data_IF_411911526878
#
_entry.id   IF_411911526878
#
_cell.length_a   1.000
_cell.length_b   1.000
_cell.length_c   1.000
_cell.angle_alpha   90.00
_cell.angle_beta   90.00
_cell.angle_gamma   90.00
#
_symmetry.space_group_name_H-M   'P 1'
#
loop_
_entity.id
_entity.type
_entity.pdbx_description
1 polymer ?
#
# COMPACT_ATOMS: atom_id res chain seq x y z
N UNK A 1 15.33 5.56 -15.01
CA UNK A 1 14.49 4.65 -14.95
C UNK A 1 14.89 2.85 -15.17
N UNK A 2 14.30 2.05 -14.39
CA UNK A 2 14.84 0.83 -14.34
C UNK A 2 13.33 -0.14 -14.96
N UNK A 3 13.47 -0.79 -15.58
CA UNK A 3 12.30 -1.82 -15.87
C UNK A 3 12.49 -3.41 -15.69
N UNK A 4 11.68 -4.01 -15.26
CA UNK A 4 11.39 -5.54 -14.74
C UNK A 4 11.49 -6.07 -16.53
N UNK A 5 11.47 -7.60 -16.61
CA UNK A 5 10.55 -8.35 -17.32
C UNK A 5 9.11 -8.20 -16.78
N UNK A 6 8.81 -8.91 -18.15
CA UNK A 6 7.06 -9.07 -17.61
C UNK A 6 6.91 -10.47 -16.60
N UNK A 7 5.85 -10.14 -15.82
CA UNK A 7 5.76 -11.87 -15.17
C UNK A 7 4.63 -11.81 -15.66
N UNK A 8 4.28 -13.44 -15.27
CA UNK A 8 3.19 -13.67 -16.25
C UNK A 8 1.98 -13.68 -14.71
N UNK A 9 1.62 -13.12 -14.09
CA UNK A 9 0.58 -12.78 -13.13
C UNK A 9 0.10 -11.62 -12.86
N UNK A 10 -1.33 -11.56 -12.45
CA UNK A 10 -1.98 -10.43 -11.78
C UNK A 10 -0.75 -10.11 -10.52
N UNK A 11 -0.83 -8.57 -10.50
CA UNK A 11 0.06 -8.00 -9.50
C UNK A 11 -1.21 -7.47 -8.49
N UNK A 12 -1.48 -7.94 -7.05
CA UNK A 12 -2.52 -7.60 -6.08
C UNK A 12 -0.95 -6.50 -5.47
N UNK A 13 -0.27 -6.60 -4.75
CA UNK A 13 0.24 -5.68 -3.85
C UNK A 13 2.18 -6.03 -4.15
N UNK A 14 2.45 -5.17 -3.92
CA UNK A 14 4.16 -5.60 -3.78
C UNK A 14 4.61 -4.78 -2.41
N UNK A 15 5.89 -5.29 -2.13
CA UNK A 15 6.83 -4.58 -1.17
C UNK A 15 8.39 -5.13 -1.64
N UNK A 16 9.34 -3.98 -1.05
CA UNK A 16 10.76 -4.08 -1.01
C UNK A 16 11.47 -4.01 0.22
N UNK A 17 12.13 -4.79 0.19
CA UNK A 17 12.94 -4.60 1.71
C UNK A 17 13.38 -6.04 1.90
N UNK A 18 14.99 -6.27 3.07
CA UNK A 18 15.26 -7.14 2.88
C UNK A 18 14.45 -8.60 3.80
N UNK A 19 14.02 -9.28 3.56
CA UNK A 19 13.35 -10.18 3.88
C UNK A 19 14.25 -11.72 4.63
N UNK A 20 15.50 -11.69 4.10
CA UNK A 20 16.33 -12.85 4.10
C UNK A 20 17.22 -12.45 5.34
N UNK A 21 17.79 -11.26 5.38
CA UNK A 21 18.63 -10.67 6.47
C UNK A 21 20.08 -11.01 6.12
N UNK A 22 19.85 -10.74 4.87
CA UNK A 22 21.65 -10.53 4.34
C UNK A 22 22.30 -9.00 3.79
N UNK A 23 20.92 -8.12 3.81
CA UNK A 23 21.71 -6.70 4.20
C UNK A 23 21.01 -6.32 2.83
N UNK A 24 21.01 -7.30 1.47
CA UNK A 24 19.90 -6.46 0.76
C UNK A 24 18.72 -6.36 0.38
N UNK A 25 17.98 -5.83 -0.33
CA UNK A 25 16.73 -5.47 -0.65
C UNK A 25 16.19 -6.73 -1.49
N UNK A 26 15.35 -7.37 -1.09
CA UNK A 26 14.26 -8.57 -1.83
C UNK A 26 13.17 -7.95 -2.82
N UNK A 27 12.70 -7.95 -3.85
CA UNK A 27 11.20 -7.92 -4.05
C UNK A 27 9.74 -8.71 -3.78
N UNK A 28 9.12 -8.42 -2.60
CA UNK A 28 8.15 -9.54 -2.76
C UNK A 28 6.61 -8.75 -3.45
N UNK A 29 6.21 -10.13 -3.93
CA UNK A 29 5.20 -9.83 -5.26
C UNK A 29 3.95 -10.55 -4.46
N UNK A 30 2.37 -10.28 -4.64
CA UNK A 30 1.81 -10.69 -4.31
C UNK A 30 0.78 -10.88 -5.02
N UNK A 31 0.57 -11.85 -5.49
CA UNK A 31 -0.54 -12.21 -6.68
C UNK A 31 -2.08 -12.27 -6.15
N UNK A 32 -2.58 -13.42 -7.17
CA UNK A 32 -4.06 -13.64 -6.52
C UNK A 32 -4.34 -14.45 -5.80
N UNK A 33 -3.15 -15.43 -5.36
CA UNK A 33 -3.45 -17.07 -4.62
C UNK A 33 -1.55 -17.12 -4.17
N UNK A 34 -0.59 -16.46 -4.45
CA UNK A 34 0.25 -16.63 -4.19
C UNK A 34 1.47 -15.43 -4.11
N UNK A 35 2.66 -15.83 -2.87
CA UNK A 35 3.49 -14.80 -2.86
C UNK A 35 4.77 -15.39 -3.35
N UNK A 36 5.40 -14.32 -3.86
CA UNK A 36 6.56 -14.40 -5.07
C UNK A 36 8.16 -13.56 -4.72
N UNK A 37 9.00 -14.24 -3.95
CA UNK A 37 10.04 -13.34 -3.84
C UNK A 37 11.20 -13.46 -4.81
N UNK A 38 11.91 -12.02 -5.20
CA UNK A 38 12.54 -11.59 -6.46
C UNK A 38 13.72 -10.77 -6.03
N UNK A 39 15.31 -11.27 -6.53
CA UNK A 39 16.19 -9.85 -6.21
C UNK A 39 16.37 -9.39 -7.63
N UNK A 40 16.47 -8.02 -7.77
CA UNK A 40 16.69 -7.31 -9.19
C UNK A 40 18.12 -7.42 -9.37
N UNK A 41 18.47 -8.75 -10.61
CA UNK A 41 19.44 -9.04 -11.14
C UNK A 41 20.88 -7.69 -12.08
N UNK A 42 22.31 -7.52 -11.47
CA UNK A 42 22.64 -6.47 -12.44
C UNK A 42 22.64 -6.29 -14.01
N UNK A 43 21.86 -7.63 -13.81
CA UNK A 43 21.25 -7.44 -16.18
C UNK A 43 20.10 -7.18 -16.17
N UNK A 44 19.68 -5.96 -15.41
CA UNK A 44 18.02 -5.83 -15.46
C UNK A 44 17.17 -6.67 -15.14
N UNK A 45 17.46 -7.89 -14.87
CA UNK A 45 16.17 -8.80 -14.88
C UNK A 45 15.65 -9.32 -13.29
N UNK A 46 14.64 -9.98 -12.99
CA UNK A 46 14.33 -9.87 -11.98
C UNK A 46 14.26 -11.67 -11.84
N UNK A 47 15.73 -12.33 -10.82
CA UNK A 47 15.45 -13.53 -10.54
C UNK A 47 14.63 -13.70 -9.39
N UNK A 48 13.84 -14.92 -9.64
CA UNK A 48 12.65 -15.55 -8.36
C UNK A 48 13.81 -16.40 -7.49
N UNK A 49 13.53 -15.75 -5.98
CA UNK A 49 14.31 -16.47 -4.85
C UNK A 49 13.12 -17.54 -4.24
N UNK A 50 11.93 -17.33 -4.55
CA UNK A 50 11.05 -18.18 -3.10
C UNK A 50 9.50 -17.90 -3.94
N UNK A 51 8.75 -18.80 -3.23
CA UNK A 51 7.47 -18.64 -3.71
C UNK A 51 6.64 -19.70 -3.02
N UNK A 52 5.55 -18.86 -2.45
CA UNK A 52 4.46 -19.97 -1.77
C UNK A 52 2.87 -19.68 -2.41
N UNK A 53 2.04 -20.52 -2.18
CA UNK A 53 0.54 -20.04 -1.91
C UNK A 53 -0.14 -20.10 -0.88
N UNK A 54 -0.63 -18.48 -0.99
CA UNK A 54 -1.12 -18.06 0.27
C UNK A 54 -2.24 -18.89 0.16
N UNK A 55 -3.71 -18.78 0.37
CA UNK A 55 -4.60 -19.47 0.20
C UNK A 55 -5.24 -19.35 -0.87
N UNK A 56 -6.11 -20.53 -1.70
CA UNK A 56 -6.44 -20.81 -3.37
C UNK A 56 -8.10 -20.28 -2.79
N UNK A 57 -8.64 -20.14 -2.19
CA UNK A 57 -9.93 -19.85 -1.19
C UNK A 57 -10.37 -18.07 -1.12
N UNK A 58 -9.14 -17.65 -0.20
CA UNK A 58 -9.18 -16.63 0.21
C UNK A 58 -8.68 -15.32 -1.67
N UNK A 59 -9.11 -14.05 -1.37
CA UNK A 59 -8.60 -12.90 -2.24
C UNK A 59 -7.50 -12.40 -1.44
N UNK A 60 -6.80 -12.35 -1.79
CA UNK A 60 -5.39 -11.61 -1.12
C UNK A 60 -5.69 -10.25 -2.18
N UNK A 61 -5.58 -9.22 -0.63
CA UNK A 61 -5.45 -7.46 -0.98
C UNK A 61 -4.54 -6.89 -0.39
N UNK A 62 -3.69 -6.98 0.12
CA UNK A 62 -3.03 -5.83 0.94
C UNK A 62 -1.80 -6.61 1.23
N UNK A 63 -0.74 -6.25 1.25
CA UNK A 63 0.97 -6.70 1.95
C UNK A 63 1.59 -5.39 2.31
N UNK A 64 1.91 -5.77 3.69
CA UNK A 64 2.95 -4.48 4.15
C UNK A 64 4.27 -5.56 4.63
N UNK A 65 5.10 -4.71 4.68
CA UNK A 65 6.02 -5.25 5.60
C UNK A 65 6.82 -4.51 6.73
N UNK A 66 7.45 -5.35 7.71
CA UNK A 66 7.80 -4.78 9.15
C UNK A 66 8.69 -6.13 9.55
N UNK A 67 10.05 -5.30 10.39
CA UNK A 67 11.05 -6.49 11.46
C UNK A 67 9.92 -6.76 12.50
N UNK A 68 8.82 -7.78 12.55
CA UNK A 68 8.40 -8.10 13.87
C UNK A 68 9.00 -8.26 15.02
N UNK A 69 10.64 -9.26 14.86
CA UNK A 69 10.70 -9.76 16.00
C UNK A 69 12.28 -9.44 16.36
N UNK A 70 12.46 -7.87 15.35
CA UNK A 70 13.81 -6.72 15.59
C UNK A 70 15.57 -7.67 14.93
N UNK A 71 14.98 -8.97 14.24
CA UNK A 71 16.32 -9.58 14.07
C UNK A 71 17.23 -9.17 12.86
N UNK A 72 16.12 -7.83 11.83
CA UNK A 72 16.98 -7.29 10.69
C UNK A 72 16.12 -7.62 9.71
N UNK A 73 15.60 -9.09 9.47
CA UNK A 73 14.93 -8.85 8.29
C UNK A 73 13.26 -8.88 8.46
N UNK A 74 12.65 -8.38 7.69
CA UNK A 74 11.31 -8.11 7.66
C UNK A 74 10.59 -9.27 7.16
N UNK A 75 9.50 -9.27 7.86
CA UNK A 75 8.04 -10.24 7.78
C UNK A 75 7.12 -9.70 6.71
N UNK A 76 6.14 -9.85 6.08
CA UNK A 76 5.04 -10.23 5.42
C UNK A 76 3.80 -10.19 6.01
N UNK A 77 2.98 -9.09 6.38
CA UNK A 77 1.96 -9.08 6.56
C UNK A 77 1.04 -9.20 5.23
N UNK A 78 0.33 -9.75 5.36
CA UNK A 78 -0.97 -10.42 3.84
C UNK A 78 -1.80 -10.16 4.36
N UNK A 79 -3.04 -9.35 4.11
CA UNK A 79 -4.09 -9.07 4.38
C UNK A 79 -4.89 -9.65 3.28
N UNK A 80 -6.01 -11.07 3.86
CA UNK A 80 -7.07 -11.83 2.93
C UNK A 80 -8.49 -11.31 3.20
N UNK A 81 -9.51 -11.84 1.83
CA UNK A 81 -10.89 -12.22 2.15
C UNK A 81 -11.22 -13.33 2.06
N UNK A 82 -11.75 -14.19 3.02
CA UNK A 82 -12.73 -15.27 2.47
C UNK A 82 -13.85 -14.70 1.98
N UNK A 83 -14.33 -14.96 1.20
CA UNK A 83 -15.80 -14.81 0.72
C UNK A 83 -16.82 -15.52 1.23
N UNK A 84 -16.45 -17.08 1.05
CA UNK A 84 -17.53 -17.99 1.59
C UNK A 84 -18.05 -17.99 2.87
N UNK A 85 -17.18 -17.88 4.02
CA UNK A 85 -17.52 -17.45 5.18
C UNK A 85 -17.52 -15.52 5.43
N UNK A 86 -17.29 -14.70 4.53
CA UNK A 86 -17.52 -13.34 4.41
C UNK A 86 -16.75 -12.86 5.76
N UNK A 87 -15.59 -13.09 6.50
CA UNK A 87 -14.52 -12.78 6.91
C UNK A 87 -13.06 -12.88 6.56
N UNK A 88 -12.56 -11.43 7.17
CA UNK A 88 -10.68 -11.70 7.03
C UNK A 88 -10.56 -12.51 7.43
N UNK A 89 -9.50 -12.69 6.86
CA UNK A 89 -7.70 -13.29 7.48
C UNK A 89 -6.88 -13.07 7.49
N UNK A 90 -5.52 -12.83 8.25
CA UNK A 90 -4.56 -12.45 7.63
C UNK A 90 -3.13 -12.87 7.86
N UNK A 91 -2.08 -13.41 7.15
CA UNK A 91 -0.95 -14.37 7.12
C UNK A 91 0.32 -13.73 7.26
N UNK A 92 0.98 -13.69 8.27
CA UNK A 92 2.38 -13.27 8.34
C UNK A 92 3.32 -14.47 8.06
N UNK A 93 4.44 -13.77 6.58
CA UNK A 93 5.60 -14.85 6.01
C UNK A 93 7.03 -14.54 6.62
N UNK A 94 7.75 -15.28 7.02
CA UNK A 94 9.03 -14.59 7.02
C UNK A 94 9.76 -15.68 5.77
N UNK A 95 11.02 -14.89 5.58
CA UNK A 95 12.10 -15.65 4.30
C UNK A 95 13.18 -15.89 5.04
N UNK A 96 13.46 -16.01 6.23
CA UNK A 96 15.05 -16.55 6.33
C UNK A 96 15.37 -17.26 5.66
N UNK A 97 16.34 -17.09 5.61
CA UNK A 97 17.21 -18.41 4.35
C UNK A 97 17.18 -18.82 3.14
N UNK A 98 16.15 -17.60 2.38
CA UNK A 98 15.47 -17.89 0.72
C UNK A 98 14.64 -18.83 1.15
N UNK A 99 13.82 -19.13 2.58
CA UNK A 99 12.68 -20.14 2.36
C UNK A 99 11.12 -19.37 3.22
N UNK A 100 10.09 -19.42 2.63
CA UNK A 100 8.48 -18.69 2.88
C UNK A 100 8.44 -19.39 3.71
N UNK A 101 8.05 -19.01 4.54
CA UNK A 101 7.52 -20.08 6.00
C UNK A 101 6.77 -18.69 7.07
N UNK A 102 5.48 -19.40 6.98
CA UNK A 102 4.57 -18.96 7.59
C UNK A 102 4.95 -18.57 9.17
N UNK A 103 4.97 -17.52 9.85
CA UNK A 103 5.28 -16.91 10.93
C UNK A 103 4.57 -17.00 11.72
N UNK A 104 3.39 -17.08 11.96
CA UNK A 104 2.56 -17.10 12.88
C UNK A 104 1.06 -17.78 12.54
N UNK A 105 0.15 -18.32 13.32
CA UNK A 105 -1.07 -18.81 13.20
C UNK A 105 -2.01 -18.29 12.07
N UNK A 106 -3.19 -18.18 11.71
CA UNK A 106 -3.75 -17.59 11.11
C UNK A 106 -4.80 -16.72 11.81
N UNK A 107 -4.83 -15.42 11.47
CA UNK A 107 -5.22 -13.95 12.58
C UNK A 107 -6.52 -14.06 11.65
N UNK A 108 -7.50 -13.83 12.28
CA UNK A 108 -8.97 -13.32 12.70
C UNK A 108 -9.15 -12.14 12.59
N UNK A 109 -8.36 -11.33 11.80
CA UNK A 109 -8.18 -9.73 11.93
C UNK A 109 -8.05 -9.19 10.52
N UNK A 110 -8.34 -8.27 10.44
CA UNK A 110 -7.28 -6.99 8.70
C UNK A 110 -5.82 -6.59 9.64
N UNK A 111 -4.80 -6.90 9.33
CA UNK A 111 -3.93 -6.41 9.57
C UNK A 111 -2.71 -5.68 9.04
N UNK A 112 -2.16 -5.04 8.74
CA UNK A 112 -0.94 -3.92 7.95
C UNK A 112 -0.59 -3.34 8.82
N UNK A 113 0.75 -2.21 8.15
CA UNK A 113 1.40 -1.44 8.96
C UNK A 113 1.09 -0.25 9.04
N UNK A 114 1.41 0.53 9.93
CA UNK A 114 1.04 2.14 10.31
C UNK A 114 2.25 2.35 10.44
N UNK A 115 2.84 3.43 10.04
CA UNK A 115 4.10 4.50 11.19
C UNK A 115 3.38 5.39 11.68
N UNK A 116 3.15 5.21 12.97
CA UNK A 116 3.25 6.24 14.50
C UNK A 116 3.68 6.96 14.98
N UNK A 117 2.95 8.14 15.13
CA UNK A 117 3.60 9.15 16.41
C UNK A 117 4.11 8.76 17.51
N UNK A 118 5.17 9.23 18.34
CA UNK A 118 5.93 10.54 17.96
C UNK A 118 7.00 10.03 17.45
N UNK A 119 7.29 9.03 17.37
CA UNK A 119 8.88 8.45 16.21
C UNK A 119 8.61 7.98 14.82
N UNK A 120 7.52 7.99 14.45
CA UNK A 120 6.91 7.16 12.81
C UNK A 120 7.67 5.93 12.60
N UNK A 121 7.38 5.15 13.36
CA UNK A 121 8.34 3.63 13.73
C UNK A 121 6.88 3.01 12.86
N UNK A 122 7.50 1.84 12.09
CA UNK A 122 6.39 1.09 11.84
C UNK A 122 5.50 0.16 12.85
N UNK A 123 4.30 0.02 13.05
CA UNK A 123 3.43 -0.91 14.06
C UNK A 123 2.63 -1.59 13.50
N UNK A 124 2.75 -2.86 13.59
CA UNK A 124 2.02 -3.62 13.67
C UNK A 124 0.19 -3.64 13.65
N UNK A 125 -0.71 -3.19 13.13
CA UNK A 125 -1.61 -2.77 13.41
C UNK A 125 -2.91 -4.02 12.94
N UNK A 126 -4.02 -3.52 13.62
CA UNK A 126 -5.38 -4.28 13.52
C UNK A 126 -7.04 -3.77 13.36
N UNK A 127 -7.24 -4.92 13.07
CA UNK A 127 -9.03 -4.06 12.89
C UNK A 127 -10.19 -5.43 13.11
N UNK A 128 -10.66 -5.30 13.97
CA UNK A 128 -11.91 -6.45 13.77
C UNK A 128 -12.99 -6.41 12.45
N UNK A 129 -13.70 -7.62 12.39
CA UNK A 129 -14.45 -7.50 11.51
C UNK A 129 -15.77 -7.27 11.73
N UNK A 130 -16.69 -6.66 11.07
CA UNK A 130 -18.35 -6.32 11.01
C UNK A 130 -19.33 -6.80 9.93
N UNK A 131 -20.06 -7.26 10.55
CA UNK A 131 -21.22 -7.94 9.25
C UNK A 131 -21.59 -7.11 8.65
N UNK A 132 -21.75 -5.47 8.60
CA UNK A 132 -22.54 -4.64 8.11
C UNK A 132 -21.92 -3.91 7.83
N UNK A 133 -20.71 -3.29 7.89
CA UNK A 133 -19.94 -2.31 7.96
C UNK A 133 -18.67 -2.71 7.46
N UNK A 134 -18.39 -4.14 7.01
CA UNK A 134 -16.75 -4.54 7.23
C UNK A 134 -16.09 -4.60 8.02
N UNK A 135 -15.63 -3.46 8.44
CA UNK A 135 -14.67 -2.60 9.58
C UNK A 135 -15.59 -2.61 10.79
N UNK A 136 -15.45 -3.24 11.70
CA UNK A 136 -15.17 -3.06 13.16
C UNK A 136 -14.98 -1.69 13.58
N UNK A 137 -15.45 -0.27 14.41
CA UNK A 137 -15.07 0.19 14.67
C UNK A 137 -13.04 0.39 15.63
N UNK A 138 -12.62 0.99 15.34
CA UNK A 138 -11.25 0.95 16.04
C UNK A 138 -9.79 0.42 15.53
N UNK A 139 -8.83 0.89 15.10
CA UNK A 139 -7.61 0.73 14.88
C UNK A 139 -6.66 0.26 16.39
N UNK A 140 -6.12 -1.11 16.01
CA UNK A 140 -5.25 -1.54 17.52
C UNK A 140 -4.36 -1.54 16.98
N UNK A 141 -2.94 -1.04 18.09
CA UNK A 141 -1.78 -2.31 17.75
C UNK A 141 -1.93 -3.07 18.28
N UNK A 142 -1.27 -4.11 17.36
CA UNK A 142 -1.42 -5.86 17.38
C UNK A 142 -0.24 -6.10 18.56
N UNK A 143 -0.73 -7.35 19.80
CA UNK A 143 -0.31 -7.75 20.43
C UNK A 143 0.35 -9.71 20.06
N UNK A 144 1.35 -10.21 20.19
CA UNK A 144 1.97 -11.50 20.18
C UNK A 144 2.17 -12.22 21.25
N UNK A 145 1.09 -12.73 21.36
CA UNK A 145 1.11 -14.27 22.55
C UNK A 145 1.15 -15.63 22.06
N UNK A 146 2.63 -16.09 22.53
CA UNK A 146 2.91 -17.12 21.36
C UNK A 146 3.28 -16.92 19.76
N UNK A 147 2.13 -18.06 19.19
CA UNK A 147 1.89 -17.94 18.05
C UNK A 147 0.59 -17.28 17.50
N UNK A 148 0.13 -15.99 18.82
CA UNK A 148 -1.12 -15.93 18.62
C UNK A 148 -0.86 -14.59 18.28
N UNK A 149 -1.54 -13.67 17.84
CA UNK A 149 -1.78 -12.31 17.52
C UNK A 149 -3.01 -12.38 17.95
N UNK A 150 -3.33 -10.80 18.62
CA UNK A 150 -4.30 -10.32 18.83
C UNK A 150 -4.30 -8.74 19.06
N UNK A 151 -5.55 -7.79 19.29
CA UNK A 151 -5.85 -6.39 19.63
C UNK A 151 -5.15 -5.74 20.67
N UNK A 152 -4.45 -5.03 20.56
CA UNK A 152 -3.68 -4.11 22.12
C UNK A 152 -4.87 -2.78 22.04
N UNK A 153 -4.05 -2.20 22.36
CA UNK A 153 -4.29 -0.43 22.55
C UNK A 153 -5.26 0.19 21.40
N UNK A 154 -5.89 0.38 21.41
CA UNK A 154 -6.57 1.36 20.49
C UNK A 154 -5.99 2.05 19.76
N UNK A 155 -5.56 3.12 18.58
CA UNK A 155 -4.99 4.22 18.22
C UNK A 155 -6.43 5.26 18.21
N UNK A 156 -5.89 6.61 18.81
CA UNK A 156 -6.18 7.77 18.68
C UNK A 156 -6.97 8.00 17.06
N UNK A 157 -7.60 8.06 16.34
CA UNK A 157 -7.96 7.70 14.73
C UNK A 157 -9.02 8.50 14.72
N UNK A 158 -9.31 9.35 13.37
CA UNK A 158 -10.37 9.64 12.99
C UNK A 158 -11.78 9.28 12.62
N UNK A 159 -12.78 8.86 12.50
CA UNK A 159 -14.02 8.22 12.18
C UNK A 159 -13.69 7.70 11.05
N UNK A 160 -14.16 6.57 10.43
CA UNK A 160 -13.99 6.34 9.20
C UNK A 160 -12.14 5.92 8.93
N UNK A 161 -11.42 6.38 10.02
CA UNK A 161 -9.80 5.47 9.67
C UNK A 161 -9.94 3.62 9.87
N UNK A 162 -9.51 3.17 8.78
CA UNK A 162 -9.37 1.36 8.86
C UNK A 162 -7.61 1.49 8.83
N UNK A 163 -7.65 0.27 8.86
CA UNK A 163 -5.78 -0.14 8.90
C UNK A 163 -4.85 -0.12 7.62
N UNK A 164 -6.38 0.48 6.53
CA UNK A 164 -5.91 0.68 5.27
C UNK A 164 -5.76 2.17 4.49
N UNK A 165 -6.76 2.92 5.19
CA UNK A 165 -6.58 3.93 4.33
C UNK A 165 -5.71 5.49 5.02
N UNK A 166 -4.93 5.34 6.02
CA UNK A 166 -4.60 6.34 6.88
C UNK A 166 -3.14 6.87 6.54
N UNK A 167 -2.51 7.60 6.41
CA UNK A 167 -0.96 7.84 6.43
C UNK A 167 -0.37 9.46 7.29
N UNK A 168 0.27 9.04 8.43
CA UNK A 168 0.99 10.25 9.30
C UNK A 168 1.81 10.79 8.08
N UNK A 169 1.83 11.98 8.31
CA UNK A 169 2.74 13.29 7.05
C UNK A 169 3.08 14.39 8.32
N UNK A 170 4.47 14.14 8.66
CA UNK A 170 4.80 14.38 9.90
C UNK A 170 5.31 16.05 9.55
N UNK A 171 4.84 17.08 10.86
CA UNK A 171 5.09 18.15 10.54
C UNK A 171 5.90 19.20 10.10
N UNK A 172 7.32 18.39 10.49
CA UNK A 172 8.96 18.91 10.54
C UNK A 172 9.25 19.41 11.07
N UNK A 173 10.11 20.66 11.35
CA UNK A 173 10.91 21.28 11.60
C UNK A 173 10.04 22.54 12.87
N UNK A 174 9.02 22.55 11.70
CA UNK A 174 8.09 23.90 12.60
C UNK A 174 7.94 24.20 13.58
N UNK A 175 7.33 23.14 14.03
CA UNK A 175 6.43 22.26 15.09
C UNK A 175 4.99 22.85 14.67
N UNK A 176 4.76 22.74 13.49
CA UNK A 176 3.29 23.31 12.90
C UNK A 176 2.38 22.09 13.27
N UNK A 177 2.57 20.75 14.09
CA UNK A 177 2.11 19.42 14.00
C UNK A 177 1.88 18.27 12.91
N UNK A 178 1.75 17.37 13.38
CA UNK A 178 1.38 16.36 12.41
C UNK A 178 0.41 16.28 11.75
N UNK A 179 0.10 16.04 10.46
CA UNK A 179 -1.26 15.77 9.83
C UNK A 179 -1.54 14.41 9.54
N UNK A 180 -2.80 13.95 10.16
CA UNK A 180 -3.09 12.64 9.73
C UNK A 180 -3.97 12.52 8.42
N UNK A 181 -3.77 12.13 7.10
CA UNK A 181 -4.29 11.75 5.89
C UNK A 181 -4.94 10.58 5.75
N UNK A 182 -6.03 10.74 5.31
CA UNK A 182 -7.06 9.60 5.29
C UNK A 182 -7.53 9.46 4.04
N UNK A 183 -7.86 8.54 3.17
CA UNK A 183 -8.42 7.96 1.88
C UNK A 183 -9.73 7.39 2.50
N UNK A 184 -10.44 8.86 1.83
CA UNK A 184 -12.27 8.52 2.01
C UNK A 184 -12.89 6.94 0.81
N UNK A 185 -13.48 6.69 1.31
CA UNK A 185 -14.33 5.43 0.54
C UNK A 185 -14.65 5.62 -1.44
N UNK A 186 -15.07 7.26 -1.70
CA UNK A 186 -14.45 7.32 -2.32
C UNK A 186 -13.51 7.75 -2.97
N UNK A 187 -12.23 7.42 -2.66
CA UNK A 187 -11.03 7.82 -3.13
C UNK A 187 -10.86 9.28 -2.92
N UNK A 188 -10.84 10.24 -1.96
CA UNK A 188 -10.87 11.31 -2.01
C UNK A 188 -9.82 11.53 -0.42
N UNK A 189 -9.23 12.71 -0.64
CA UNK A 189 -8.32 12.69 0.71
C UNK A 189 -8.98 13.52 1.43
N UNK A 190 -8.84 13.42 3.01
CA UNK A 190 -9.40 14.72 4.55
C UNK A 190 -8.27 14.67 5.00
N UNK A 191 -7.68 15.39 5.66
CA UNK A 191 -6.77 15.91 6.34
C UNK A 191 -7.22 16.43 7.25
N UNK A 192 -6.77 15.38 8.80
CA UNK A 192 -6.86 15.88 10.55
C UNK A 192 -5.44 16.54 10.78
N UNK A 193 -5.95 17.48 11.57
CA UNK A 193 -5.11 17.36 12.56
C UNK A 193 -4.65 16.58 13.52
N UNK A 194 -2.93 16.98 14.18
CA UNK A 194 -3.10 15.14 14.56
C UNK A 194 -3.10 14.91 16.03
N UNK A 195 -3.25 16.21 16.98
CA UNK A 195 -4.27 16.67 18.06
C UNK A 195 -5.91 16.80 17.81
N UNK A 196 -6.43 15.69 18.19
CA UNK A 196 -7.87 16.34 18.41
C UNK A 196 -8.58 15.76 17.35
N UNK A 197 -7.98 14.88 16.43
CA UNK A 197 -8.73 14.47 14.77
C UNK A 197 -9.70 15.77 14.17
N UNK A 198 -9.26 16.83 14.39
CA UNK A 198 -10.02 18.05 13.71
C UNK A 198 -9.65 18.16 12.05
N UNK A 199 -10.75 18.01 11.36
CA UNK A 199 -10.76 17.69 10.03
C UNK A 199 -10.84 19.81 9.15
N UNK A 200 -9.04 19.55 8.73
CA UNK A 200 -8.32 20.94 7.95
C UNK A 200 -8.41 20.86 6.87
N UNK A 201 -8.90 19.99 6.10
CA UNK A 201 -8.64 20.22 5.00
C UNK A 201 -9.17 18.65 3.78
N UNK A 202 -9.80 19.10 2.73
CA UNK A 202 -10.89 17.79 2.13
C UNK A 202 -9.91 18.10 0.52
N UNK A 203 -9.37 17.29 -0.54
CA UNK A 203 -9.33 17.11 -1.62
C UNK A 203 -10.49 17.09 -2.34
N UNK A 204 -10.51 17.53 -3.31
CA UNK A 204 -11.58 16.89 -4.63
C UNK A 204 -11.27 16.20 -5.39
N UNK A 205 -9.81 15.93 -5.85
CA UNK A 205 -9.50 15.14 -7.02
C UNK A 205 -9.20 13.46 -6.14
N UNK A 206 -9.48 12.60 -7.28
CA UNK A 206 -9.47 11.06 -6.16
C UNK A 206 -7.91 10.75 -6.35
N UNK A 207 -8.10 9.82 -5.77
CA UNK A 207 -6.07 8.75 -5.18
C UNK A 207 -6.51 7.92 -5.58
N UNK A 208 -5.22 6.62 -4.99
CA UNK A 208 -5.08 5.40 -5.19
C UNK A 208 -5.04 4.49 -6.37
N UNK A 209 -7.15 4.46 -6.46
CA UNK A 209 -7.19 3.64 -7.84
C UNK A 209 -6.99 1.84 -7.78
N UNK A 210 -6.75 1.45 -6.68
CA UNK A 210 -6.55 0.12 -6.42
C UNK A 210 -7.44 -0.95 -7.10
N UNK A 211 -7.20 -1.67 -8.07
CA UNK A 211 -8.18 -2.60 -8.87
C UNK A 211 -8.24 -4.07 -7.55
N UNK A 212 -7.36 -3.99 -6.40
CA UNK A 212 -7.70 -5.64 -5.37
C UNK A 212 -8.73 -4.88 -4.95
N UNK A 213 -9.62 -5.74 -5.25
CA UNK A 213 -11.17 -5.22 -4.33
C UNK A 213 -11.40 -6.67 -3.97
N UNK A 214 -12.56 -6.71 -3.14
CA UNK A 214 -13.44 -7.92 -2.28
C UNK A 214 -14.71 -7.28 -2.61
N UNK A 215 -15.38 -8.71 -2.72
CA UNK A 215 -17.10 -8.59 -2.73
C UNK A 215 -17.45 -9.09 -0.98
N UNK A 216 -17.84 -8.51 -0.43
CA UNK A 216 -18.45 -8.39 1.11
C UNK A 216 -19.86 -8.49 0.75
N UNK A 217 -20.44 -9.45 1.63
CA UNK A 217 -22.07 -9.48 2.00
C UNK A 217 -22.69 -8.28 3.27
N UNK A 218 -23.24 -7.36 3.23
CA UNK A 218 -23.76 -6.81 4.66
C UNK A 218 -25.21 -7.97 5.12
N UNK A 219 -24.62 -8.45 6.45
CA UNK A 219 -25.97 -9.06 6.86
C UNK A 219 -26.83 -7.74 6.86
N UNK A 220 -28.17 -8.19 7.10
CA UNK A 220 -29.50 -7.74 7.75
C UNK A 220 -29.69 -8.16 9.25
N UNK A 221 -30.13 -6.72 10.21
CA UNK A 221 -30.61 -7.39 11.24
C UNK A 221 -31.73 -8.39 11.37
N UNK A 222 -31.33 -9.32 12.02
CA UNK A 222 -32.06 -10.52 12.22
C UNK A 222 -32.67 -11.40 11.38
N UNK A 223 -31.72 -11.46 10.50
CA UNK A 223 -31.96 -12.27 9.17
C UNK A 223 -30.73 -12.71 8.40
N UNK A 224 -29.37 -12.34 9.30
CA UNK A 224 -28.37 -13.07 8.69
C UNK A 224 -27.83 -12.75 7.43
N UNK A 225 -26.77 -13.44 7.07
CA UNK A 225 -26.23 -12.89 5.38
C UNK A 225 -27.08 -13.81 4.43
N UNK A 226 -27.72 -13.77 3.90
CA UNK A 226 -27.88 -14.41 2.62
C UNK A 226 -27.56 -13.96 1.07
N UNK A 227 -26.91 -14.63 0.99
CA UNK A 227 -26.50 -14.00 -0.42
C UNK A 227 -27.39 -14.35 -2.06
N UNK A 228 -28.05 -14.82 -1.63
CA UNK A 228 -29.38 -15.06 -2.75
C UNK A 228 -30.20 -13.81 -3.11
N UNK A 229 -30.11 -12.89 -1.95
CA UNK A 229 -31.31 -11.98 -1.69
C UNK A 229 -30.54 -9.85 -1.78
N UNK A 230 -28.75 -10.32 -1.75
CA UNK A 230 -28.31 -9.26 -1.44
C UNK A 230 -27.11 -9.20 -2.49
N UNK A 231 -27.10 -8.15 -2.99
CA UNK A 231 -25.87 -7.52 -3.63
C UNK A 231 -24.73 -7.24 -3.11
N UNK A 232 -23.38 -7.76 -3.60
CA UNK A 232 -22.15 -8.16 -2.64
C UNK A 232 -22.01 -5.69 -2.82
N UNK A 233 -21.55 -5.72 -1.80
CA UNK A 233 -20.67 -4.07 -2.01
C UNK A 233 -18.92 -4.45 -1.95
N UNK A 234 -18.78 -4.07 -2.75
CA UNK A 234 -17.11 -3.82 -3.67
C UNK A 234 -16.52 -3.05 -2.26
N UNK A 235 -15.10 -3.37 -2.04
CA UNK A 235 -14.36 -2.89 -0.99
C UNK A 235 -13.03 -2.90 -2.30
N UNK A 236 -12.42 -1.39 -2.70
CA UNK A 236 -11.16 -1.89 -2.84
C UNK A 236 -9.88 -1.00 -1.42
N UNK A 237 -9.07 -1.72 -1.39
CA UNK A 237 -8.18 -1.65 -0.49
C UNK A 237 -7.23 -0.62 -1.37
N UNK A 238 -7.15 0.53 -0.51
CA UNK A 238 -6.33 1.73 -0.46
C UNK A 238 -4.93 1.24 -1.30
N UNK A 239 -4.14 1.76 -1.81
CA UNK A 239 -3.06 1.64 -2.62
C UNK A 239 -2.36 2.78 -1.41
N UNK A 240 -1.09 2.26 -0.59
CA UNK A 240 -0.23 2.76 -0.17
C UNK A 240 0.01 4.15 0.01
N UNK A 241 0.21 5.15 0.68
CA UNK A 241 0.53 6.64 0.89
C UNK A 241 1.89 6.63 1.40
N UNK A 242 2.68 7.12 1.04
CA UNK A 242 4.15 7.08 1.34
C UNK A 242 4.32 8.48 2.33
N UNK A 243 5.07 8.81 3.63
CA UNK A 243 5.24 10.29 3.94
C UNK A 243 6.57 9.81 3.64
N UNK A 244 7.59 10.42 2.91
CA UNK A 244 8.99 10.66 2.90
C UNK A 244 10.03 11.96 3.22
N UNK A 245 10.49 11.78 4.17
CA UNK A 245 11.56 12.81 3.93
C UNK A 245 12.83 12.56 3.13
N UNK A 246 12.65 12.95 2.13
CA UNK A 246 13.71 12.65 1.04
C UNK A 246 15.42 13.05 1.46
N UNK A 247 15.24 14.27 1.75
CA UNK A 247 16.36 15.00 1.84
C UNK A 247 17.30 14.72 3.02
N UNK A 248 16.36 14.22 4.06
CA UNK A 248 16.36 14.33 5.79
C UNK A 248 16.98 15.53 6.51
N UNK A 249 15.75 16.88 5.70
CA UNK A 249 15.92 18.29 6.24
C UNK A 249 14.61 18.48 7.03
N UNK A 250 13.93 17.77 7.37
CA UNK A 250 12.45 17.71 8.12
C UNK A 250 11.19 17.79 7.22
N UNK A 251 11.59 17.94 6.35
CA UNK A 251 10.49 18.30 5.18
C UNK A 251 10.01 17.39 4.29
N UNK A 252 8.73 16.80 4.68
CA UNK A 252 7.81 15.48 4.39
C UNK A 252 7.34 16.02 2.76
N UNK A 253 7.18 14.94 2.25
CA UNK A 253 6.54 15.10 0.85
C UNK A 253 5.30 13.21 1.23
N UNK A 254 4.29 13.18 0.96
CA UNK A 254 3.29 12.17 1.15
C UNK A 254 3.07 11.79 -0.76
N UNK A 255 4.19 10.83 -0.84
CA UNK A 255 3.50 9.96 -2.29
C UNK A 255 2.36 8.82 -2.08
N UNK A 256 1.36 9.15 -3.27
CA UNK A 256 0.70 8.66 -3.53
C UNK A 256 0.25 8.30 -5.15
N UNK A 257 -0.67 7.34 -5.55
CA UNK A 257 -0.98 6.97 -7.03
C UNK A 257 -2.44 8.15 -7.53
N UNK A 258 -2.45 8.67 -8.47
CA UNK A 258 -3.27 8.82 -8.84
C UNK A 258 -3.62 8.56 -10.47
N UNK A 259 -5.14 7.71 -10.17
CA UNK A 259 -5.12 7.20 -11.54
C UNK A 259 -5.98 8.03 -12.37
N UNK A 260 -5.45 7.68 -13.53
CA UNK A 260 -5.69 8.58 -15.04
C UNK A 260 -6.62 7.83 -15.56
N UNK A 261 -7.85 8.20 -15.44
CA UNK A 261 -9.06 7.56 -16.74
C UNK A 261 -9.02 8.42 -17.73
N UNK A 262 -9.27 8.00 -18.91
CA UNK A 262 -9.79 8.64 -20.30
C UNK A 262 -11.34 8.75 -20.92
N UNK A 263 -11.99 8.04 -19.78
CA UNK A 263 -12.95 8.28 -19.97
C UNK A 263 -13.99 7.66 -18.27
N UNK A 264 -14.19 8.97 -17.75
CA UNK A 264 -13.93 8.61 -16.35
C UNK A 264 -15.74 8.55 -16.23
N UNK A 265 -16.81 8.53 -16.78
CA UNK A 265 -17.77 7.83 -16.68
C UNK A 265 -18.18 6.34 -17.00
N UNK A 266 -17.84 5.53 -17.85
CA UNK A 266 -17.79 4.56 -18.58
C UNK A 266 -17.41 3.70 -17.14
N UNK A 267 -16.04 3.71 -16.86
CA UNK A 267 -15.25 2.68 -15.95
C UNK A 267 -15.19 3.08 -15.21
N UNK A 268 -15.89 4.06 -13.90
CA UNK A 268 -15.94 3.66 -12.59
C UNK A 268 -16.88 2.26 -12.58
N UNK A 269 -17.75 1.59 -13.19
CA UNK A 269 -17.89 0.24 -13.21
C UNK A 269 -17.35 -1.34 -13.30
N UNK A 270 -16.29 -0.31 -13.75
CA UNK A 270 -15.12 -1.47 -14.00
C UNK A 270 -13.48 -1.40 -13.49
N UNK A 271 -13.46 -0.09 -12.94
CA UNK A 271 -12.26 0.07 -12.23
C UNK A 271 -11.39 -0.43 -12.58
N UNK A 272 -11.22 0.17 -13.82
CA UNK A 272 -10.06 -0.16 -14.43
C UNK A 272 -9.64 0.90 -14.91
N UNK A 273 -7.77 1.71 -14.52
CA UNK A 273 -7.02 2.60 -14.58
C UNK A 273 -6.28 2.31 -15.92
N UNK A 274 -6.04 2.35 -16.91
CA UNK A 274 -5.14 1.77 -17.78
C UNK A 274 -3.62 2.77 -17.56
N UNK A 275 -3.62 4.22 -17.01
CA UNK A 275 -2.27 4.74 -16.77
C UNK A 275 -2.64 5.52 -15.12
N UNK A 276 -1.38 5.87 -14.92
CA UNK A 276 -1.31 6.30 -13.42
C UNK A 276 -0.39 7.57 -13.16
N UNK A 277 -0.40 8.42 -12.49
CA UNK A 277 0.45 9.32 -11.96
C UNK A 277 0.91 9.05 -10.59
N UNK A 278 2.39 9.36 -10.70
CA UNK A 278 2.76 9.73 -8.73
C UNK A 278 2.83 10.83 -8.29
N UNK A 279 1.81 11.01 -7.27
CA UNK A 279 2.42 12.85 -6.90
C UNK A 279 2.75 12.73 -5.61
N UNK A 280 4.11 13.78 -5.68
CA UNK A 280 4.12 14.37 -4.42
C UNK A 280 3.33 15.23 -3.77
N UNK A 281 2.64 14.98 -2.32
CA UNK A 281 2.43 15.70 -2.25
C UNK A 281 2.79 16.43 -0.65
N UNK A 282 3.14 17.62 -0.61
CA UNK A 282 3.07 18.42 0.71
C UNK A 282 2.28 19.31 1.66
N UNK A 283 2.26 19.09 2.88
CA UNK A 283 1.52 20.47 3.98
C UNK A 283 2.12 21.72 3.60
N UNK A 284 1.35 22.55 2.83
CA UNK A 284 1.44 23.89 3.06
C UNK A 284 0.43 24.76 4.13
N UNK A 285 0.33 24.65 5.09
CA UNK A 285 -0.31 24.72 6.33
C UNK A 285 -1.48 25.78 6.17
N UNK A 286 -2.35 24.97 4.87
CA UNK A 286 -3.69 25.06 4.58
C UNK A 286 -3.80 24.09 3.81
N UNK A 287 -3.62 23.69 2.70
CA UNK A 287 -3.59 22.60 2.02
C UNK A 287 -2.84 21.85 1.72
N UNK A 288 -2.99 21.05 0.43
CA UNK A 288 -2.01 19.49 0.06
C UNK A 288 -1.62 20.48 -1.03
N UNK A 289 -0.36 20.72 -1.47
CA UNK A 289 0.44 21.44 -2.44
C UNK A 289 0.75 20.24 -2.95
N UNK A 290 0.84 20.41 -4.26
CA UNK A 290 1.46 19.57 -5.53
C UNK A 290 3.40 20.13 -5.54
N UNK A 291 4.24 18.85 -4.81
CA UNK A 291 5.92 19.41 -5.23
C UNK A 291 6.13 18.81 -6.80
N UNK A 292 6.10 17.65 -6.76
CA UNK A 292 6.50 17.51 -8.58
C UNK A 292 5.42 15.76 -8.54
N UNK A 293 5.17 15.33 -9.87
CA UNK A 293 4.66 14.07 -9.67
C UNK A 293 5.88 13.34 -11.03
N UNK A 294 5.33 12.04 -11.25
CA UNK A 294 5.87 11.59 -12.62
C UNK A 294 5.37 11.95 -13.50
N UNK A 295 5.96 11.37 -14.79
CA UNK A 295 5.32 11.57 -16.70
C UNK A 295 3.89 10.25 -16.23
N UNK A 296 3.15 10.45 -17.12
CA UNK A 296 2.15 9.08 -17.56
C UNK A 296 2.84 8.16 -17.53
N UNK A 297 2.53 7.30 -16.52
CA UNK A 297 2.77 6.10 -16.33
C UNK A 297 1.57 4.91 -17.36
N UNK A 298 2.81 4.20 -18.06
CA UNK A 298 1.11 3.60 -19.05
C UNK A 298 1.19 1.93 -18.69
N UNK A 299 -0.15 1.69 -17.97
CA UNK A 299 -0.24 0.18 -16.96
C UNK A 299 -0.92 0.54 -16.44
N UNK A 300 -1.80 -0.30 -15.07
CA UNK A 300 -2.82 -0.34 -14.56
C UNK A 300 -1.54 0.10 -13.27
N UNK A 301 -1.37 1.00 -12.30
CA UNK A 301 -0.36 0.61 -10.59
C UNK A 301 -1.49 0.17 -10.11
N UNK A 302 -0.62 -0.68 -9.71
CA UNK A 302 -0.66 -1.88 -8.45
C UNK A 302 -0.59 -1.74 -7.04
N UNK A 303 0.78 -1.00 -6.69
CA UNK A 303 1.49 -0.47 -5.95
C UNK A 303 2.60 0.18 -6.03
N UNK A 304 2.86 1.08 -4.92
CA UNK A 304 4.40 1.87 -5.22
C UNK A 304 5.04 1.48 -3.49
N UNK A 305 6.24 1.82 -3.59
CA UNK A 305 7.20 1.78 -2.26
C UNK A 305 8.60 2.75 -2.66
N UNK A 306 8.95 2.77 -2.10
CA UNK A 306 10.14 3.94 -1.98
C UNK A 306 11.28 3.15 -1.16
N UNK A 307 12.30 2.55 -2.00
CA UNK A 307 14.10 1.92 -1.31
C UNK A 307 14.31 1.82 -2.77
N UNK A 308 15.57 1.56 -1.96
CA UNK A 308 16.51 1.09 -3.39
C UNK A 308 16.37 -0.55 -3.98
N UNK A 309 15.37 -0.79 -4.81
CA UNK A 309 15.22 -1.68 -5.25
C UNK A 309 16.39 -2.95 -6.11
N UNK A 310 17.29 -2.33 -6.46
CA UNK A 310 18.38 -3.18 -7.13
C UNK A 310 19.66 -3.11 -6.39
N UNK A 311 19.88 -2.29 -5.17
CA UNK A 311 21.11 -2.17 -3.92
C UNK A 311 22.28 -1.72 -4.89
N UNK A 312 21.93 -0.48 -5.60
CA UNK A 312 23.35 0.14 -5.72
C UNK A 312 23.64 1.20 -5.42
N UNK A 313 22.75 1.46 -4.13
CA UNK A 313 22.31 3.03 -3.02
C UNK A 313 21.69 4.09 -3.48
N UNK A 314 21.16 3.80 -4.58
CA UNK A 314 20.23 5.04 -4.93
C UNK A 314 18.89 4.92 -4.34
N UNK A 315 18.24 5.72 -3.35
CA UNK A 315 17.07 5.42 -3.69
C UNK A 315 15.76 5.48 -4.58
N UNK A 316 15.24 4.87 -4.49
CA UNK A 316 14.26 4.94 -6.38
C UNK A 316 12.66 4.91 -5.38
N UNK A 317 11.80 5.27 -6.40
CA UNK A 317 10.26 5.32 -6.17
C UNK A 317 10.22 4.02 -7.26
N UNK A 318 9.64 2.62 -6.87
CA UNK A 318 9.26 1.63 -7.43
C UNK A 318 7.99 1.33 -7.45
N UNK A 319 7.40 1.00 -8.53
CA UNK A 319 6.16 1.00 -9.34
C UNK A 319 5.74 -0.30 -9.48
N UNK A 320 4.85 -1.01 -8.88
CA UNK A 320 4.13 -2.39 -9.45
C UNK A 320 3.12 -2.07 -10.50
N UNK A 321 3.19 -2.42 -11.36
CA UNK A 321 2.16 -2.48 -12.83
C UNK A 321 1.57 -3.38 -13.23
N UNK A 322 0.49 -4.11 -13.87
CA UNK A 322 -0.08 -4.74 -14.67
C UNK A 322 -0.28 -4.24 -15.84
N UNK A 323 -0.25 -4.83 -16.45
CA UNK A 323 -0.39 -4.84 -17.70
C UNK A 323 -1.75 -5.07 -18.66
N UNK A 324 -2.35 -4.45 -19.40
CA UNK A 324 -3.85 -4.54 -19.88
C UNK A 324 -3.48 -5.63 -20.44
N UNK A 325 -4.49 -6.43 -20.88
CA UNK A 325 -4.63 -7.85 -21.77
C UNK A 325 -5.04 -7.23 -23.13
N UNK A 326 -4.12 -7.22 -24.63
CA UNK A 326 -4.68 -6.14 -25.49
C UNK A 326 -5.61 -7.13 -25.56
N UNK A 327 -6.77 -6.57 -26.30
CA UNK A 327 -7.83 -6.96 -26.66
C UNK A 327 -8.65 -8.20 -25.79
N UNK A 328 -8.44 -8.07 -24.45
CA UNK A 328 -9.53 -8.86 -23.14
C UNK A 328 -8.97 -10.49 -23.34
N UNK A 329 -8.01 -10.89 -24.48
CA UNK A 329 -7.44 -12.02 -25.01
C UNK A 329 -5.71 -12.65 -24.02
N UNK A 330 -6.29 -13.30 -23.18
CA UNK A 330 -4.80 -13.73 -22.63
C UNK A 330 -4.57 -13.59 -21.01
N UNK A 331 -3.71 -13.88 -19.84
CA UNK A 331 -3.48 -13.84 -18.60
C UNK A 331 -3.16 -12.50 -18.36
N UNK A 332 -3.54 -11.47 -17.50
CA UNK A 332 -2.61 -10.17 -16.95
C UNK A 332 -1.14 -11.09 -16.64
N UNK A 333 -0.39 -9.59 -17.11
CA UNK A 333 0.50 -9.71 -17.07
C UNK A 333 1.15 -8.63 -16.09
N UNK A 334 2.57 -8.64 -15.03
CA UNK A 334 2.74 -7.47 -13.91
C UNK A 334 4.36 -7.16 -14.71
N UNK A 335 5.03 -6.32 -14.33
CA UNK A 335 5.70 -5.44 -13.93
C UNK A 335 6.46 -4.68 -13.07
N UNK A 336 7.77 -4.39 -12.66
CA UNK A 336 7.92 -3.56 -12.01
C UNK A 336 9.12 -2.24 -12.39
N UNK A 337 9.08 -0.97 -12.28
CA UNK A 337 9.23 0.14 -12.92
C UNK A 337 9.88 0.77 -12.00
N UNK A 338 11.54 1.65 -11.62
CA UNK A 338 11.40 2.42 -10.46
C UNK A 338 12.35 3.25 -11.71
N UNK A 339 12.47 4.68 -10.48
CA UNK A 339 12.50 5.92 -11.05
C UNK A 339 13.50 6.48 -9.90
N UNK A 340 14.78 6.26 -9.64
CA UNK A 340 15.87 6.75 -9.17
C UNK A 340 15.83 8.25 -8.48
N UNK A 341 15.82 8.29 -7.58
CA UNK A 341 15.58 9.60 -6.77
C UNK A 341 16.93 9.93 -6.46
N UNK A 342 17.29 11.27 -6.89
CA UNK A 342 18.72 11.75 -7.07
C UNK A 342 19.00 12.90 -5.39
N UNK A 343 18.97 12.51 -4.41
CA UNK A 343 18.70 12.80 -3.01
C UNK A 343 19.85 14.23 -2.92
N UNK A 344 21.23 14.02 -3.91
CA UNK A 344 22.01 15.20 -2.86
C UNK A 344 21.96 16.21 -3.65
N UNK A 345 20.65 16.54 -3.91
CA UNK A 345 20.83 17.98 -5.17
C UNK A 345 20.44 19.32 -4.18
N UNK A 346 20.40 20.40 -4.22
CA UNK A 346 19.76 21.69 -3.89
C UNK A 346 18.53 21.20 -3.09
N UNK A 347 17.66 21.02 -3.39
CA UNK A 347 16.20 20.31 -3.13
C UNK A 347 16.12 18.78 -3.52
N UNK A 348 16.33 18.18 -2.25
CA UNK A 348 16.01 16.84 -2.06
C UNK A 348 14.80 16.23 -2.50
N UNK A 349 13.90 17.17 -1.90
CA UNK A 349 12.31 16.70 -1.84
C UNK A 349 11.97 17.07 -3.47
N UNK A 350 12.75 17.50 -4.67
CA UNK A 350 12.72 17.30 -5.83
C UNK A 350 13.16 16.68 -6.83
N UNK A 351 12.86 15.71 -7.89
CA UNK A 351 14.12 15.08 -9.01
C UNK A 351 14.28 16.07 -9.71
N UNK A 352 15.39 15.73 -9.82
CA UNK A 352 17.01 16.30 -11.08
C UNK A 352 16.11 15.48 -12.21
N UNK A 353 15.78 14.42 -12.46
CA UNK A 353 15.90 14.10 -14.22
C UNK A 353 14.35 14.15 -14.21
N UNK A 354 13.74 15.30 -15.47
CA UNK A 354 12.67 15.57 -16.09
C UNK A 354 12.68 15.05 -16.94
N UNK A 355 13.04 14.16 -17.28
CA UNK A 355 12.89 13.20 -18.46
C UNK A 355 11.59 12.08 -17.78
N UNK A 356 11.67 12.01 -16.46
CA UNK A 356 10.24 11.01 -15.63
C UNK A 356 9.47 11.61 -14.74
N UNK A 357 9.91 12.81 -14.94
CA UNK A 357 9.28 13.85 -13.66
C UNK A 357 8.64 15.08 -14.30
N UNK A 358 7.68 15.74 -13.84
CA UNK A 358 7.48 17.26 -13.78
C UNK A 358 7.23 18.01 -12.57
N UNK A 359 8.13 18.88 -12.61
CA UNK A 359 7.87 19.30 -11.25
C UNK A 359 7.19 20.78 -11.02
N UNK A 360 6.49 21.07 -10.30
CA UNK A 360 5.30 22.26 -10.37
C UNK A 360 6.06 23.32 -9.88
N UNK A 361 5.93 24.59 -10.45
CA UNK A 361 6.95 25.69 -10.45
C UNK A 361 6.15 26.56 -9.40
N UNK A 362 6.46 26.70 -7.95
CA UNK A 362 5.79 27.41 -7.25
C UNK A 362 6.29 29.20 -7.19
#
# INVERSE_FOLDING_TARGET
RLRSQRMKDNMVDMAVGDFNGDGKNEIAVLGDHKLTIYIWEPDGRLKQLGETVISQSNLNFSMRAIDLNRDGAKELVIATFEEDSNRPYSYFYSFKGNKLTQYADRIPYFASVIKTPPHFMPTLVGQGWDSLKLFSPGVHVMVKSGNKFSLGARLDLPAGATVFNVAWLPGGKDGKGDQLVMLTDDERIKVFQGNGNTLIHTTMERFSGSAAGMDHYKGMPGLGIDRNYQLPSKYYAPMRMIAADLGRTGEYVLLLNKPISTASQLFDRYRFFPQGEIHALYWDGVGLGLKWKTRRIRGSVAEIDLADVNNDGILDLVVGLNTSPDLGIGSRQSMITAYPLDVSQTDPNVPADLSDFEVNPN
#
